data_IF_867462855693
#
_entry.id   IF_867462855693
#
_cell.length_a   1.000
_cell.length_b   1.000
_cell.length_c   1.000
_cell.angle_alpha   90.00
_cell.angle_beta   90.00
_cell.angle_gamma   90.00
#
_symmetry.space_group_name_H-M   'P 1'
#
loop_
_entity.id
_entity.type
_entity.pdbx_description
1 polymer ?
#
# COMPACT_ATOMS: atom_id res chain seq x y z
N UNK A 1 71.11 -18.49 36.55
CA UNK A 1 69.80 -19.53 36.63
C UNK A 1 67.74 -18.54 36.89
N UNK A 2 67.36 -18.08 35.69
CA UNK A 2 66.37 -17.22 35.76
C UNK A 2 65.47 -17.56 34.35
N UNK A 3 65.92 -18.77 33.43
CA UNK A 3 65.82 -19.10 32.18
C UNK A 3 64.24 -19.60 32.46
N UNK A 4 63.59 -20.61 33.16
CA UNK A 4 62.66 -21.28 33.09
C UNK A 4 61.61 -20.64 34.16
N UNK A 5 61.46 -19.41 34.44
CA UNK A 5 60.25 -18.50 35.18
C UNK A 5 59.76 -17.99 34.08
N UNK A 6 60.94 -17.37 32.90
CA UNK A 6 60.02 -16.16 32.05
C UNK A 6 59.22 -16.69 31.02
N UNK A 7 59.65 -18.29 30.48
CA UNK A 7 59.09 -18.52 29.31
C UNK A 7 57.97 -19.27 29.86
N UNK A 8 57.40 -20.06 31.10
CA UNK A 8 56.33 -20.07 31.69
C UNK A 8 55.57 -19.41 31.84
N UNK A 9 55.85 -17.83 32.34
CA UNK A 9 54.54 -16.78 32.55
C UNK A 9 54.29 -16.14 30.97
N UNK A 10 55.17 -16.32 30.34
CA UNK A 10 55.28 -15.85 28.40
C UNK A 10 54.19 -16.18 28.13
N UNK A 11 53.89 -17.97 28.36
CA UNK A 11 53.10 -19.07 27.65
C UNK A 11 52.00 -19.13 28.06
N UNK A 12 51.95 -18.72 29.57
CA UNK A 12 50.23 -18.29 30.35
C UNK A 12 49.82 -17.00 29.78
N UNK A 13 51.02 -16.01 29.50
CA UNK A 13 49.81 -15.05 28.57
C UNK A 13 49.51 -15.42 27.36
N UNK A 14 50.33 -15.97 26.24
CA UNK A 14 50.26 -16.06 25.41
C UNK A 14 48.36 -16.77 25.40
N UNK A 15 48.45 -18.05 25.96
CA UNK A 15 47.06 -19.02 26.12
C UNK A 15 45.72 -17.84 26.46
N UNK A 16 45.93 -17.27 27.96
CA UNK A 16 44.97 -16.07 28.18
C UNK A 16 44.47 -15.21 26.98
N UNK A 17 45.31 -14.77 26.14
CA UNK A 17 44.87 -13.50 25.03
C UNK A 17 44.49 -14.59 24.12
N UNK A 18 45.24 -15.64 23.64
CA UNK A 18 44.05 -16.63 22.49
C UNK A 18 42.30 -16.60 23.23
N UNK A 19 42.03 -17.49 24.47
CA UNK A 19 41.29 -17.57 24.82
C UNK A 19 40.12 -16.53 25.03
N UNK A 20 41.00 -15.08 25.07
CA UNK A 20 40.19 -13.84 25.01
C UNK A 20 39.55 -13.38 23.24
N UNK A 21 40.59 -13.65 22.45
CA UNK A 21 40.43 -14.08 21.55
C UNK A 21 39.62 -14.87 20.95
N UNK A 22 39.04 -15.77 21.35
CA UNK A 22 38.40 -16.83 20.81
C UNK A 22 36.68 -16.16 21.71
N UNK A 23 36.31 -15.72 22.78
CA UNK A 23 35.78 -15.45 23.40
C UNK A 23 35.04 -14.23 22.91
N UNK A 24 35.85 -13.33 22.57
CA UNK A 24 35.68 -11.88 21.48
C UNK A 24 35.00 -12.30 20.06
N UNK A 25 35.50 -13.41 19.44
CA UNK A 25 35.16 -14.18 18.23
C UNK A 25 33.51 -14.49 18.49
N UNK A 26 33.28 -15.04 19.08
CA UNK A 26 31.92 -16.21 19.50
C UNK A 26 30.93 -14.60 19.81
N UNK A 27 31.40 -13.83 21.04
CA UNK A 27 30.30 -13.10 21.06
C UNK A 27 30.13 -12.13 19.76
N UNK A 28 31.21 -11.77 18.46
CA UNK A 28 31.12 -11.26 17.46
C UNK A 28 30.12 -11.70 16.62
N UNK A 29 30.44 -13.04 16.38
CA UNK A 29 29.66 -14.37 15.47
C UNK A 29 27.68 -13.96 16.39
N UNK A 30 27.97 -14.16 17.88
CA UNK A 30 26.43 -13.56 18.62
C UNK A 30 25.82 -12.88 18.31
N UNK A 31 26.23 -11.37 17.94
CA UNK A 31 26.10 -10.37 17.67
C UNK A 31 25.61 -10.28 15.86
N UNK A 32 26.42 -10.85 15.38
CA UNK A 32 25.94 -11.05 14.07
C UNK A 32 24.74 -11.56 13.59
N UNK A 33 24.51 -12.80 14.26
CA UNK A 33 23.30 -13.67 14.24
C UNK A 33 22.35 -12.62 14.99
N UNK A 34 22.19 -12.21 16.14
CA UNK A 34 21.13 -11.06 16.82
C UNK A 34 20.77 -10.17 15.44
N UNK A 35 21.76 -9.76 15.24
CA UNK A 35 21.98 -8.63 13.79
C UNK A 35 20.69 -8.80 12.86
N UNK A 36 20.92 -9.86 12.58
CA UNK A 36 20.25 -10.99 11.12
C UNK A 36 19.19 -11.47 11.64
N UNK A 37 18.72 -11.79 13.04
CA UNK A 37 17.29 -11.92 13.28
C UNK A 37 16.37 -10.46 13.27
N UNK A 38 17.36 -10.00 13.91
CA UNK A 38 16.86 -8.38 14.18
C UNK A 38 16.00 -8.01 12.62
N UNK A 39 16.99 -7.92 11.90
CA UNK A 39 16.86 -7.34 10.58
C UNK A 39 15.82 -8.14 10.28
N UNK A 40 15.22 -9.79 9.84
CA UNK A 40 14.72 -10.71 9.87
C UNK A 40 13.29 -10.48 10.40
N UNK A 41 13.12 -9.72 11.40
CA UNK A 41 11.55 -9.88 11.57
C UNK A 41 11.02 -8.28 11.74
N UNK A 42 11.92 -7.43 11.23
CA UNK A 42 11.75 -5.87 11.09
C UNK A 42 11.55 -6.33 9.26
N UNK A 43 11.76 -6.92 8.88
CA UNK A 43 11.61 -7.37 7.07
C UNK A 43 9.90 -7.73 7.06
N UNK A 44 10.06 -8.84 7.86
CA UNK A 44 8.79 -9.79 8.24
C UNK A 44 7.35 -8.28 8.82
N UNK A 45 7.77 -7.59 10.13
CA UNK A 45 6.80 -6.46 10.67
C UNK A 45 6.54 -6.17 9.25
N UNK A 46 7.25 -5.50 8.85
CA UNK A 46 7.29 -4.29 7.64
C UNK A 46 6.25 -5.13 6.72
N UNK A 47 6.77 -6.31 6.41
CA UNK A 47 5.57 -6.84 5.41
C UNK A 47 4.25 -7.02 5.74
N UNK A 48 4.13 -7.41 7.33
CA UNK A 48 2.87 -7.56 7.72
C UNK A 48 2.18 -6.77 8.09
N UNK A 49 2.47 -5.30 8.19
CA UNK A 49 1.83 -3.87 8.34
C UNK A 49 1.00 -3.39 7.05
N UNK A 50 2.39 -3.67 5.74
CA UNK A 50 1.54 -3.57 4.72
C UNK A 50 0.34 -4.27 3.80
N UNK A 51 0.68 -5.75 4.17
CA UNK A 51 -0.50 -6.89 3.95
C UNK A 51 -1.89 -6.29 4.57
N UNK A 52 -1.38 -6.06 6.30
CA UNK A 52 -2.66 -5.53 6.94
C UNK A 52 -3.51 -3.98 6.48
N UNK A 53 -2.36 -3.46 5.62
CA UNK A 53 -3.17 -2.01 5.36
C UNK A 53 -4.07 -2.16 4.18
N UNK A 54 -3.27 -3.24 3.17
CA UNK A 54 -4.33 -3.45 1.99
C UNK A 54 -5.43 -4.05 2.12
N UNK A 55 -5.22 -5.19 3.38
CA UNK A 55 -6.99 -5.92 3.70
C UNK A 55 -7.63 -4.61 4.53
N UNK A 56 -7.14 -4.16 4.87
CA UNK A 56 -8.40 -2.76 5.44
C UNK A 56 -8.71 -1.95 4.36
N UNK A 57 -7.75 -1.65 3.94
CA UNK A 57 -8.75 -1.11 2.67
C UNK A 57 -9.45 -2.24 1.11
N UNK A 58 -9.27 -2.86 1.55
CA UNK A 58 -9.84 -3.84 0.92
C UNK A 58 -11.41 -4.06 1.14
N UNK A 59 -11.35 -4.03 2.90
CA UNK A 59 -12.70 -4.34 3.63
C UNK A 59 -13.17 -2.87 3.60
N UNK A 60 -12.51 -1.81 3.59
CA UNK A 60 -13.21 -0.47 3.37
C UNK A 60 -14.28 -0.32 2.16
N UNK A 61 -13.73 -0.84 1.10
CA UNK A 61 -14.42 -0.54 -0.24
C UNK A 61 -16.10 -1.60 -0.38
N UNK A 62 -15.20 -2.81 0.30
CA UNK A 62 -16.40 -4.18 0.35
C UNK A 62 -17.69 -3.54 1.13
N UNK A 63 -17.12 -2.67 2.17
CA UNK A 63 -18.57 -2.35 3.19
C UNK A 63 -19.20 -1.56 2.62
N UNK A 64 -18.35 -0.61 1.89
CA UNK A 64 -19.32 0.76 1.22
C UNK A 64 -19.79 0.10 0.05
N UNK A 65 -19.56 -1.33 -0.88
CA UNK A 65 -20.32 -2.11 -2.02
C UNK A 65 -21.48 -2.79 -1.23
N UNK A 66 -21.11 -2.88 -0.11
CA UNK A 66 -22.48 -3.92 0.71
C UNK A 66 -23.62 -3.03 1.18
N UNK A 67 -22.76 -0.99 1.27
CA UNK A 67 -24.04 -0.43 1.98
C UNK A 67 -25.12 0.16 0.73
N UNK A 68 -24.20 0.43 -0.35
CA UNK A 68 -24.80 1.01 -1.43
C UNK A 68 -25.95 -0.48 -1.92
N UNK A 69 -25.51 -1.32 -2.13
CA UNK A 69 -26.19 -2.60 -2.73
C UNK A 69 -27.26 -2.27 -1.68
N UNK A 70 -27.20 -2.81 -0.34
CA UNK A 70 -28.15 -2.68 0.55
C UNK A 70 -29.24 -1.69 0.11
N UNK A 71 -29.18 -0.39 -0.30
CA UNK A 71 -29.84 1.10 -0.29
C UNK A 71 -30.69 0.32 -2.16
N UNK A 72 -29.63 -0.57 -2.66
CA UNK A 72 -30.50 -0.78 -3.92
C UNK A 72 -31.53 -1.96 -3.47
N UNK A 73 -31.08 -2.61 -2.85
CA UNK A 73 -32.08 -3.64 -2.41
C UNK A 73 -33.51 -3.01 -1.68
N UNK A 74 -33.60 -2.80 -0.82
CA UNK A 74 -34.64 -1.54 0.08
C UNK A 74 -35.19 -0.90 -1.10
N UNK A 75 -34.61 -0.43 -2.27
CA UNK A 75 -35.29 0.51 -3.27
C UNK A 75 -35.52 1.69 -3.14
N UNK A 76 -34.25 2.54 -2.42
CA UNK A 76 -34.09 3.79 -1.87
C UNK A 76 -33.15 4.33 -3.62
N UNK A 77 -32.93 5.26 -3.22
CA UNK A 77 -32.30 6.61 -4.54
C UNK A 77 -31.01 5.97 -4.04
N UNK A 78 -30.14 6.00 -4.80
CA UNK A 78 -29.29 5.82 -4.48
C UNK A 78 -28.56 6.68 -5.75
N UNK A 79 -26.87 7.37 -5.71
CA UNK A 79 -26.34 8.15 -6.25
C UNK A 79 -25.68 7.65 -7.69
N UNK A 80 -25.83 8.61 -8.62
CA UNK A 80 -24.86 8.33 -9.77
C UNK A 80 -23.59 7.78 -9.85
N UNK A 81 -22.80 8.07 -8.73
CA UNK A 81 -21.62 8.14 -8.72
C UNK A 81 -21.73 6.63 -7.55
N UNK A 82 -22.35 6.52 -6.65
CA UNK A 82 -22.26 5.09 -6.01
C UNK A 82 -22.43 3.92 -6.19
N UNK A 83 -23.75 4.01 -7.84
CA UNK A 83 -24.33 2.99 -8.83
C UNK A 83 -22.91 2.68 -9.83
N UNK A 84 -22.05 3.78 -9.92
CA UNK A 84 -20.57 3.59 -10.77
C UNK A 84 -19.49 3.05 -9.70
N UNK A 85 -19.71 3.13 -8.95
CA UNK A 85 -18.65 2.17 -7.99
C UNK A 85 -19.18 1.19 -6.88
N UNK A 86 -20.51 1.38 -7.18
CA UNK A 86 -20.49 -0.44 -6.57
C UNK A 86 -20.21 -1.45 -8.00
N UNK A 87 -20.64 -0.75 -9.41
CA UNK A 87 -20.26 -1.29 -10.50
C UNK A 87 -19.04 -1.52 -10.59
N UNK A 88 -18.18 -0.72 -10.85
CA UNK A 88 -16.71 -0.92 -10.41
C UNK A 88 -15.87 -1.85 -9.67
N UNK A 89 -16.47 -1.68 -8.48
CA UNK A 89 -15.62 -2.70 -7.45
C UNK A 89 -16.34 -4.45 -7.34
N UNK A 90 -17.55 -4.27 -7.37
CA UNK A 90 -18.00 -5.43 -7.47
C UNK A 90 -19.81 -5.90 -8.23
N UNK A 91 -19.37 -5.77 -9.80
CA UNK A 91 -20.49 -5.61 -10.58
C UNK A 91 -21.27 -7.06 -9.96
N UNK A 92 -21.07 -8.21 -9.65
CA UNK A 92 -21.88 -9.33 -9.24
C UNK A 92 -23.03 -9.13 -8.46
N UNK A 93 -22.48 -8.18 -7.18
CA UNK A 93 -22.99 -7.76 -6.49
C UNK A 93 -24.22 -6.65 -6.82
N UNK A 94 -23.73 -5.74 -7.80
CA UNK A 94 -24.52 -4.83 -7.99
C UNK A 94 -25.70 -5.65 -9.10
N UNK A 95 -25.39 -6.23 -9.91
CA UNK A 95 -26.61 -7.35 -10.47
C UNK A 95 -27.35 -7.84 -9.74
N UNK A 96 -26.69 -8.47 -8.92
CA UNK A 96 -27.40 -9.12 -7.46
C UNK A 96 -28.76 -8.31 -6.54
N UNK A 97 -28.25 -7.06 -6.55
CA UNK A 97 -28.72 -5.72 -5.88
C UNK A 97 -30.00 -5.47 -6.62
N UNK A 98 -29.77 -4.79 -8.32
CA UNK A 98 -30.70 -4.67 -9.04
C UNK A 98 -32.04 -5.82 -9.01
N UNK A 99 -31.63 -6.99 -9.24
CA UNK A 99 -32.93 -8.37 -9.15
C UNK A 99 -33.09 -8.20 -8.33
N UNK A 100 -32.74 -8.04 -6.79
CA UNK A 100 -33.85 -8.16 -5.64
C UNK A 100 -34.30 -6.88 -4.83
N UNK A 101 -34.26 -5.50 -5.68
CA UNK A 101 -35.25 -5.13 -5.37
C UNK A 101 -36.07 -4.52 -5.27
N UNK A 102 -36.56 -3.92 -4.29
CA UNK A 102 -38.07 -3.49 -3.66
C UNK A 102 -38.63 -2.57 -4.25
N UNK A 103 -39.52 -2.22 -4.83
CA UNK A 103 -40.50 -1.14 -5.30
C UNK A 103 -41.48 -0.70 -4.25
N UNK A 104 -40.47 0.72 -4.17
CA UNK A 104 -40.94 1.14 -2.56
C UNK A 104 -42.04 3.25 -3.18
N UNK A 105 -42.96 3.18 -2.89
CA UNK A 105 -43.85 4.26 -2.85
C UNK A 105 -43.07 5.82 -2.98
N UNK A 106 -42.09 5.81 -1.57
CA UNK A 106 -41.47 6.68 -1.40
C UNK A 106 -40.00 6.38 -0.88
N UNK A 107 -39.19 6.51 -1.98
CA UNK A 107 -37.68 5.98 -1.70
C UNK A 107 -37.55 7.29 -0.75
N UNK A 108 -36.44 6.39 -0.16
CA UNK A 108 -35.31 7.31 0.87
C UNK A 108 -34.33 7.70 -0.05
N UNK A 109 -33.86 9.15 -0.09
CA UNK A 109 -32.87 9.95 -0.33
C UNK A 109 -31.63 9.94 0.69
N UNK A 110 -30.35 9.48 0.44
CA UNK A 110 -29.17 8.72 1.20
C UNK A 110 -28.10 9.85 0.21
N UNK A 111 -27.35 10.70 1.42
CA UNK A 111 -25.82 11.21 1.17
C UNK A 111 -24.90 9.54 0.35
N UNK A 112 -24.51 10.47 -0.64
CA UNK A 112 -23.08 9.68 -1.60
C UNK A 112 -21.95 8.86 -0.75
N UNK A 113 -21.75 7.51 -0.33
CA UNK A 113 -20.96 6.94 0.38
C UNK A 113 -19.52 6.84 -0.74
N UNK A 114 -19.46 6.79 -1.90
CA UNK A 114 -18.02 6.97 -2.37
C UNK A 114 -17.17 7.79 -2.91
N UNK A 115 -17.72 8.79 -2.08
CA UNK A 115 -16.90 10.38 -2.00
C UNK A 115 -15.99 9.80 -1.13
N UNK A 116 -15.86 9.54 0.07
CA UNK A 116 -14.94 9.31 0.52
C UNK A 116 -13.47 8.70 0.37
N UNK A 117 -13.73 7.50 -0.92
CA UNK A 117 -12.68 6.72 -1.85
C UNK A 117 -11.92 7.30 -2.53
N UNK A 118 -12.61 7.93 -3.20
CA UNK A 118 -11.95 8.51 -4.67
C UNK A 118 -11.29 9.41 -4.34
N UNK A 119 -10.70 10.03 -3.11
CA UNK A 119 -10.00 10.94 -2.94
C UNK A 119 -8.81 10.63 -2.45
N UNK A 120 -8.05 8.73 -1.85
CA UNK A 120 -7.29 8.05 -1.40
C UNK A 120 -6.94 6.97 -2.85
N UNK A 121 -7.40 6.93 -3.73
CA UNK A 121 -7.26 6.16 -4.59
C UNK A 121 -6.48 6.81 -6.12
N UNK A 122 -5.03 6.70 -6.22
CA UNK A 122 -4.48 7.32 -7.74
C UNK A 122 -5.43 6.26 -8.66
N UNK A 123 -5.71 5.23 -8.56
CA UNK A 123 -6.48 4.37 -9.77
C UNK A 123 -7.59 4.91 -10.52
N UNK A 124 -7.80 5.99 -10.38
CA UNK A 124 -9.00 6.51 -11.06
C UNK A 124 -8.78 7.99 -11.79
N UNK A 125 -7.37 8.17 -12.18
CA UNK A 125 -7.47 8.69 -13.53
C UNK A 125 -7.25 7.98 -14.70
N UNK A 126 -8.59 7.68 -15.46
CA UNK A 126 -8.14 7.35 -16.72
C UNK A 126 -9.33 8.01 -17.90
N UNK A 127 -8.19 8.90 -18.47
CA UNK A 127 -8.78 9.35 -20.27
C UNK A 127 -9.92 9.65 -19.92
N UNK A 128 -9.52 11.37 -19.89
CA UNK A 128 -10.89 12.12 -21.28
C UNK A 128 -9.82 12.03 -22.58
N UNK A 129 -10.92 11.27 -23.11
CA UNK A 129 -10.50 10.91 -24.70
C UNK A 129 -12.03 11.77 -24.90
N UNK A 130 -11.60 13.26 -25.49
CA UNK A 130 -12.81 14.26 -25.70
C UNK A 130 -12.13 13.99 -27.31
N UNK A 131 -13.21 13.57 -27.70
CA UNK A 131 -13.30 13.90 -29.37
C UNK A 131 -13.36 15.69 -30.11
N UNK A 132 -12.39 15.97 -30.69
CA UNK A 132 -12.51 17.30 -30.61
C UNK A 132 -12.95 17.33 -32.61
N UNK A 133 -14.61 17.43 -32.60
CA UNK A 133 -14.62 18.05 -33.95
C UNK A 133 -14.88 19.27 -34.46
N UNK A 134 -14.04 19.87 -35.07
CA UNK A 134 -14.32 20.93 -36.45
C UNK A 134 -14.79 22.14 -35.57
N UNK A 135 -14.37 23.25 -35.42
CA UNK A 135 -13.89 23.79 -36.92
C UNK A 135 -13.19 25.18 -36.89
N UNK A 136 -12.69 25.49 -37.85
CA UNK A 136 -11.74 26.72 -38.90
C UNK A 136 -11.48 27.76 -37.51
N UNK A 137 -10.19 28.22 -37.26
CA UNK A 137 -9.62 29.79 -37.91
C UNK A 137 -7.86 29.81 -37.82
N UNK A 138 -8.24 30.76 -39.02
CA UNK A 138 -6.59 31.24 -39.29
C UNK A 138 -5.51 31.40 -38.93
N UNK A 139 -4.41 30.70 -40.07
CA UNK A 139 -3.26 31.34 -39.92
C UNK A 139 -2.88 32.76 -39.74
N UNK A 140 -1.84 32.84 -38.70
CA UNK A 140 -0.82 34.04 -38.88
C UNK A 140 0.40 33.59 -37.91
N UNK A 141 1.88 33.47 -38.83
CA UNK A 141 2.83 33.26 -38.02
C UNK A 141 3.51 34.49 -38.16
N UNK A 142 3.98 35.09 -36.72
CA UNK A 142 4.86 35.90 -37.02
C UNK A 142 6.66 35.44 -37.39
N UNK A 143 7.21 35.77 -37.82
CA UNK A 143 8.81 35.54 -38.16
C UNK A 143 9.25 36.16 -36.80
N UNK A 144 10.04 35.38 -35.95
CA UNK A 144 11.20 35.72 -35.28
C UNK A 144 12.59 35.74 -35.75
N UNK A 145 12.93 36.88 -35.90
CA UNK A 145 14.61 37.63 -36.14
C UNK A 145 15.38 36.77 -34.81
N UNK A 146 16.02 35.90 -35.59
CA UNK A 146 17.20 35.98 -34.89
C UNK A 146 18.38 36.94 -35.33
N UNK A 147 18.71 37.94 -34.12
CA UNK A 147 20.26 38.67 -34.59
C UNK A 147 21.30 37.80 -34.03
N UNK A 148 22.08 37.69 -34.36
CA UNK A 148 23.24 37.34 -33.73
C UNK A 148 23.76 37.86 -32.97
#
# INVERSE_FOLDING_TARGET
MQIKGKAFTDSNLIIKEEEQLKRKQELERELKKQQKMEEQLKREAEAAKKRMEAEQEALKIQMICLKIAGRIIAGDKVSTKDHQYLVKHDPKLYGKALMMRVIKEEPKEYKQLSEEEERNNPLSKSSTNSEVTSDMNEIVTPTVDIQI
#
